data_IF_899579878508
#
_entry.id   IF_899579878508
#
_cell.length_a   1.000
_cell.length_b   1.000
_cell.length_c   1.000
_cell.angle_alpha   90.00
_cell.angle_beta   90.00
_cell.angle_gamma   90.00
#
_symmetry.space_group_name_H-M   'P 1'
#
loop_
_entity.id
_entity.type
_entity.pdbx_description
1 polymer ?
#
# COMPACT_ATOMS: atom_id res chain seq x y z
N UNK A 1 -17.12 33.76 -28.63
CA UNK A 1 -16.52 32.83 -27.35
C UNK A 1 -15.96 32.14 -27.55
N UNK A 2 -14.03 32.00 -27.37
CA UNK A 2 -13.19 31.28 -27.67
C UNK A 2 -13.18 29.83 -26.60
N UNK A 3 -13.54 28.83 -27.15
CA UNK A 3 -12.77 27.74 -26.27
C UNK A 3 -11.09 27.62 -26.65
N UNK A 4 -10.64 27.57 -25.41
CA UNK A 4 -8.95 27.51 -25.05
C UNK A 4 -9.08 26.18 -24.67
N UNK A 5 -8.88 25.25 -25.76
CA UNK A 5 -8.66 23.60 -25.09
C UNK A 5 -7.16 23.68 -24.77
N UNK A 6 -6.95 23.53 -23.39
CA UNK A 6 -5.55 23.90 -23.18
C UNK A 6 -5.27 22.10 -22.71
N UNK A 7 -4.01 22.04 -23.76
CA UNK A 7 -3.10 20.71 -23.72
C UNK A 7 -2.26 20.43 -22.61
N UNK A 8 -3.01 19.71 -21.45
CA UNK A 8 -2.04 18.85 -20.22
C UNK A 8 -0.91 18.53 -21.06
N UNK A 9 0.26 18.95 -20.68
CA UNK A 9 1.38 18.64 -20.81
C UNK A 9 1.24 17.93 -19.29
N UNK A 10 2.23 16.58 -19.63
CA UNK A 10 2.77 16.09 -18.01
C UNK A 10 3.71 16.54 -17.77
N UNK A 11 3.21 17.02 -16.21
CA UNK A 11 4.76 17.55 -15.37
C UNK A 11 5.83 16.50 -15.26
N UNK A 12 6.80 17.14 -15.26
CA UNK A 12 8.15 16.12 -15.34
C UNK A 12 8.17 15.43 -14.11
N UNK A 13 8.22 14.15 -13.25
CA UNK A 13 8.29 13.89 -12.53
C UNK A 13 9.12 14.69 -10.87
N UNK A 14 8.32 14.87 -10.32
CA UNK A 14 9.06 15.75 -8.97
C UNK A 14 10.13 15.14 -8.10
N UNK A 15 10.92 15.59 -7.55
CA UNK A 15 12.05 14.82 -6.74
C UNK A 15 11.50 13.76 -5.74
N UNK A 16 10.24 13.68 -5.36
CA UNK A 16 9.79 13.03 -4.38
C UNK A 16 9.35 11.58 -5.01
N UNK A 17 9.17 11.94 -6.17
CA UNK A 17 8.28 10.54 -6.93
C UNK A 17 9.62 9.60 -7.60
N UNK A 18 10.34 10.52 -7.88
CA UNK A 18 11.50 10.15 -8.28
C UNK A 18 12.38 9.20 -6.83
N UNK A 19 12.29 9.59 -5.95
CA UNK A 19 12.28 8.63 -4.53
C UNK A 19 11.65 7.72 -4.12
N UNK A 20 10.31 8.17 -4.88
CA UNK A 20 9.39 7.08 -4.32
C UNK A 20 9.65 5.72 -5.48
N UNK A 21 9.77 5.95 -6.60
CA UNK A 21 9.87 4.83 -7.73
C UNK A 21 11.22 4.08 -7.23
N UNK A 22 12.27 4.59 -7.09
CA UNK A 22 13.73 4.42 -6.39
C UNK A 22 13.57 3.46 -5.39
N UNK A 23 12.80 3.63 -4.25
CA UNK A 23 12.32 2.49 -3.06
C UNK A 23 11.43 1.75 -3.38
N UNK A 24 10.62 1.84 -4.36
CA UNK A 24 9.45 1.00 -5.00
C UNK A 24 10.49 -0.15 -5.41
N UNK A 25 11.57 0.64 -6.43
CA UNK A 25 12.01 -0.61 -6.84
C UNK A 25 13.17 -1.67 -6.05
N UNK A 26 13.58 -1.24 -5.07
CA UNK A 26 14.41 -1.31 -3.95
C UNK A 26 13.87 -2.86 -3.17
N UNK A 27 12.47 -2.73 -2.78
CA UNK A 27 11.67 -3.56 -2.41
C UNK A 27 10.75 -4.83 -3.03
N UNK A 28 11.24 -4.80 -4.43
CA UNK A 28 11.20 -5.35 -6.01
C UNK A 28 10.97 -7.17 -5.13
N UNK A 29 11.89 -7.69 -4.78
CA UNK A 29 12.56 -8.81 -4.55
C UNK A 29 11.41 -9.41 -3.14
N UNK A 30 11.49 -8.79 -2.32
CA UNK A 30 10.76 -8.87 -1.04
C UNK A 30 9.13 -9.09 -1.89
N UNK A 31 8.42 -8.27 -2.45
CA UNK A 31 7.47 -8.12 -3.18
C UNK A 31 7.10 -9.49 -4.04
N UNK A 32 7.71 -10.06 -4.42
CA UNK A 32 7.94 -11.28 -5.34
C UNK A 32 7.85 -12.65 -4.21
N UNK A 33 8.91 -12.50 -3.00
CA UNK A 33 9.02 -13.71 -2.22
C UNK A 33 7.64 -13.76 -1.76
N UNK A 34 7.00 -12.20 -1.24
CA UNK A 34 6.26 -12.48 -0.59
C UNK A 34 4.57 -13.15 -1.21
N UNK A 35 4.71 -12.42 -2.65
CA UNK A 35 3.56 -13.16 -3.71
C UNK A 35 4.07 -14.52 -3.80
N UNK A 36 5.32 -15.12 -3.92
CA UNK A 36 4.97 -16.40 -4.06
C UNK A 36 4.74 -17.52 -2.84
N UNK A 37 5.31 -16.59 -1.71
CA UNK A 37 4.38 -17.17 -0.37
C UNK A 37 3.11 -17.52 0.01
N UNK A 38 2.40 -16.08 -0.36
CA UNK A 38 0.83 -16.20 -0.08
C UNK A 38 0.31 -17.12 -1.15
N UNK A 39 0.89 -17.28 -2.72
CA UNK A 39 0.31 -18.04 -3.91
C UNK A 39 0.65 -19.23 -3.37
N UNK A 40 1.54 -19.64 -2.83
CA UNK A 40 1.95 -21.11 -2.25
C UNK A 40 1.11 -21.69 -1.32
N UNK A 41 0.67 -20.91 -0.11
CA UNK A 41 -0.20 -21.01 0.77
C UNK A 41 -1.66 -20.19 0.99
N UNK A 42 -2.40 -20.54 -0.30
CA UNK A 42 -4.03 -19.70 -0.56
C UNK A 42 -4.61 -19.85 0.63
N UNK A 43 -5.49 -19.04 1.23
CA UNK A 43 -6.75 -18.95 2.58
C UNK A 43 -7.96 -18.84 1.57
N UNK A 44 -9.13 -19.23 2.06
CA UNK A 44 -10.24 -19.17 1.43
C UNK A 44 -11.00 -17.83 2.53
N UNK A 45 -11.76 -16.81 1.25
CA UNK A 45 -12.46 -16.15 1.89
C UNK A 45 -12.67 -16.09 3.60
N UNK A 46 -12.61 -15.16 3.84
CA UNK A 46 -12.81 -15.20 5.44
C UNK A 46 -12.61 -16.00 6.52
N UNK A 47 -11.18 -16.84 5.78
CA UNK A 47 -10.78 -17.69 6.59
C UNK A 47 -8.90 -17.32 6.32
N UNK A 48 -8.43 -16.06 6.10
CA UNK A 48 -7.43 -15.91 5.38
C UNK A 48 -6.24 -15.51 7.04
N UNK A 49 -6.66 -16.31 7.89
CA UNK A 49 -5.59 -16.16 9.65
C UNK A 49 -4.23 -15.82 9.16
N UNK A 50 -3.50 -16.78 8.99
CA UNK A 50 -1.91 -16.79 8.82
C UNK A 50 -1.84 -15.27 7.44
N UNK A 51 -2.30 -15.06 6.38
CA UNK A 51 -2.24 -13.59 5.68
C UNK A 51 -2.48 -12.59 6.23
N UNK A 52 -3.36 -12.62 7.22
CA UNK A 52 -3.85 -11.25 7.71
C UNK A 52 -2.40 -11.28 8.72
N UNK A 53 -2.42 -12.76 9.49
CA UNK A 53 -1.40 -12.37 10.75
C UNK A 53 -0.14 -11.68 9.55
N UNK A 54 0.52 -12.33 8.85
CA UNK A 54 1.89 -11.86 8.19
C UNK A 54 1.43 -10.18 7.84
N UNK A 55 0.40 -9.61 6.94
CA UNK A 55 0.70 -8.42 6.88
C UNK A 55 0.25 -7.46 8.19
N UNK A 56 -0.21 -7.83 9.69
CA UNK A 56 -0.18 -6.75 10.00
C UNK A 56 0.65 -6.98 11.01
N UNK A 57 1.86 -7.79 11.40
CA UNK A 57 3.09 -8.38 11.66
C UNK A 57 4.18 -7.24 11.27
N UNK A 58 3.88 -7.31 9.68
CA UNK A 58 4.50 -6.75 8.48
C UNK A 58 4.75 -5.12 9.05
N UNK A 59 3.33 -4.26 8.88
CA UNK A 59 2.81 -3.45 8.90
C UNK A 59 3.72 -2.43 10.20
N UNK A 60 2.88 -3.86 11.57
CA UNK A 60 4.22 -3.17 12.67
C UNK A 60 5.28 -2.81 12.65
N UNK A 61 5.89 -4.17 12.08
CA UNK A 61 7.25 -3.48 12.01
C UNK A 61 7.93 -2.09 11.04
N UNK A 62 7.13 -1.95 10.37
CA UNK A 62 7.49 -0.70 9.98
C UNK A 62 7.09 0.36 10.79
N UNK A 63 6.21 0.37 12.06
CA UNK A 63 6.40 1.53 13.07
C UNK A 63 4.81 2.08 12.67
N UNK A 64 3.64 1.16 12.40
CA UNK A 64 2.33 1.82 11.45
C UNK A 64 1.23 1.42 13.52
N UNK A 65 0.44 2.41 13.31
CA UNK A 65 -0.80 1.35 13.89
C UNK A 65 -0.97 0.89 13.27
N UNK A 66 -1.50 -0.30 14.02
CA UNK A 66 -2.50 -1.31 13.27
C UNK A 66 -3.63 -1.71 13.74
N UNK A 67 -4.73 -2.12 13.04
CA UNK A 67 -6.00 -2.77 13.63
C UNK A 67 -6.22 -3.68 13.18
N UNK A 68 -6.57 -5.33 13.37
CA UNK A 68 -6.74 -6.43 12.98
C UNK A 68 -7.88 -6.64 13.35
N UNK A 69 -8.79 -7.59 12.63
CA UNK A 69 -10.01 -8.68 13.37
C UNK A 69 -11.58 -8.00 12.29
N UNK A 70 -10.97 -6.72 11.77
CA UNK A 70 -12.05 -6.04 10.87
C UNK A 70 -12.88 -7.27 9.80
N UNK A 71 -13.79 -7.11 10.44
CA UNK A 71 -15.06 -8.36 9.33
C UNK A 71 -14.08 -9.65 9.52
N UNK A 72 -13.56 -10.05 10.37
CA UNK A 72 -12.76 -11.49 10.74
C UNK A 72 -11.24 -11.30 10.62
N UNK A 73 -11.10 -11.15 9.34
CA UNK A 73 -9.47 -11.47 8.86
C UNK A 73 -8.84 -9.58 8.34
N UNK A 74 -9.73 -9.09 8.30
CA UNK A 74 -9.40 -7.60 7.69
C UNK A 74 -8.45 -6.91 8.52
N UNK A 75 -7.62 -6.19 8.16
CA UNK A 75 -5.89 -5.65 8.93
C UNK A 75 -5.93 -4.04 7.97
N UNK A 76 -6.04 -3.06 8.69
CA UNK A 76 -5.56 -1.39 8.40
C UNK A 76 -4.67 -1.34 9.45
N UNK A 77 -3.38 -0.71 8.72
CA UNK A 77 -2.55 -0.06 8.80
C UNK A 77 -2.62 1.21 8.37
N UNK A 78 -2.28 2.10 9.80
CA UNK A 78 -2.35 3.68 9.73
C UNK A 78 -1.45 4.53 9.51
N UNK A 79 -0.95 5.15 8.56
CA UNK A 79 0.46 5.92 8.29
C UNK A 79 0.31 7.39 9.10
N UNK A 80 0.06 8.01 9.93
CA UNK A 80 -0.17 9.41 10.32
C UNK A 80 1.32 10.24 9.41
N UNK A 81 0.51 10.78 9.07
CA UNK A 81 2.02 12.69 8.30
C UNK A 81 2.11 13.34 9.17
N UNK A 82 3.15 13.53 8.90
CA UNK A 82 4.15 15.16 10.02
C UNK A 82 2.93 16.44 9.80
N UNK A 83 1.86 16.39 8.99
CA UNK A 83 1.16 17.95 8.70
C UNK A 83 -0.23 17.83 8.51
N UNK A 84 -0.93 18.24 8.77
CA UNK A 84 -2.61 18.41 8.52
C UNK A 84 -2.55 18.60 7.13
N UNK A 85 -3.43 17.64 6.74
CA UNK A 85 -3.67 17.22 5.17
C UNK A 85 -4.97 16.25 4.93
N UNK A 86 -5.59 15.82 3.70
CA UNK A 86 -6.22 15.37 3.14
C UNK A 86 -5.60 13.50 3.66
N UNK A 87 -6.83 12.82 4.08
CA UNK A 87 -6.56 11.38 3.99
C UNK A 87 -6.38 10.60 2.95
N UNK A 88 -5.56 9.25 2.91
CA UNK A 88 -5.90 9.05 1.14
C UNK A 88 -5.94 7.25 1.73
N UNK A 89 -7.16 6.31 1.28
CA UNK A 89 -6.90 4.94 1.35
C UNK A 89 -6.10 4.06 0.55
N UNK A 90 -5.64 3.43 0.45
CA UNK A 90 -4.97 2.50 -0.61
C UNK A 90 -5.27 0.87 0.22
N UNK A 91 -5.43 -0.05 -0.78
CA UNK A 91 -6.74 -1.27 -0.17
C UNK A 91 -6.14 -2.09 -1.26
N UNK A 92 -6.01 -3.46 -0.91
CA UNK A 92 -5.57 -4.40 -1.65
C UNK A 92 -6.31 -6.01 -1.26
N UNK A 93 -6.70 -6.87 -1.88
CA UNK A 93 -7.00 -8.10 -1.37
C UNK A 93 -6.07 -8.97 -1.61
#
# INVERSE_FOLDING_TARGET
MLALAGTVQAQPASPLEEQAYSRAAAVEQKLIEWRRDIHQHPELGDQETRTSKLVADHLRQLGLEVHTGIARTGVVGILEGGKPGPTVALRAD
#
